data_IF_102432022170
#
_entry.id   IF_102432022170
#
_cell.length_a   1.000
_cell.length_b   1.000
_cell.length_c   1.000
_cell.angle_alpha   90.00
_cell.angle_beta   90.00
_cell.angle_gamma   90.00
#
_symmetry.space_group_name_H-M   'P 1'
#
loop_
_entity.id
_entity.type
_entity.pdbx_description
1 polymer ?
#
# COMPACT_ATOMS: atom_id res chain seq x y z
N UNK A 1 78.87 -22.13 -30.21
CA UNK A 1 77.59 -21.37 -30.19
C UNK A 1 76.68 -21.66 -29.77
N UNK A 2 75.73 -21.03 -28.54
CA UNK A 2 74.42 -21.79 -27.71
C UNK A 2 73.93 -20.70 -28.07
N UNK A 3 72.47 -21.32 -29.14
CA UNK A 3 71.57 -19.91 -28.80
C UNK A 3 70.16 -19.86 -27.48
N UNK A 4 70.64 -18.52 -27.11
CA UNK A 4 69.88 -18.12 -25.92
C UNK A 4 67.91 -18.36 -26.19
N UNK A 5 67.04 -19.04 -26.43
CA UNK A 5 65.63 -18.81 -26.48
C UNK A 5 65.18 -17.79 -25.09
N UNK A 6 64.56 -16.88 -26.19
CA UNK A 6 63.98 -15.59 -25.37
C UNK A 6 62.66 -16.36 -25.28
N UNK A 7 62.30 -16.66 -23.82
CA UNK A 7 61.32 -17.15 -23.76
C UNK A 7 59.96 -15.91 -23.46
N UNK A 8 59.05 -15.77 -24.61
CA UNK A 8 58.29 -14.41 -24.40
C UNK A 8 57.19 -14.89 -23.67
N UNK A 9 57.35 -13.65 -22.53
CA UNK A 9 56.03 -13.53 -21.77
C UNK A 9 54.99 -13.65 -22.15
N UNK A 10 53.86 -14.32 -21.92
CA UNK A 10 52.25 -14.46 -22.43
C UNK A 10 51.90 -13.03 -21.29
N UNK A 11 51.56 -12.43 -21.97
CA UNK A 11 50.13 -11.00 -21.34
C UNK A 11 49.31 -11.73 -20.33
N UNK A 12 49.15 -10.92 -19.11
CA UNK A 12 48.01 -11.31 -18.57
C UNK A 12 46.75 -10.97 -19.07
N UNK A 13 45.70 -12.18 -18.59
CA UNK A 13 44.33 -12.05 -19.08
C UNK A 13 43.34 -12.60 -18.06
N UNK A 14 42.48 -11.56 -17.82
CA UNK A 14 41.25 -10.93 -16.83
C UNK A 14 40.29 -12.14 -17.11
N UNK A 15 40.00 -12.62 -16.22
CA UNK A 15 38.43 -13.57 -16.71
C UNK A 15 37.15 -12.59 -16.56
N UNK A 16 36.22 -12.56 -17.37
CA UNK A 16 35.18 -11.69 -17.60
C UNK A 16 33.95 -12.66 -16.33
N UNK A 17 33.47 -12.38 -16.04
CA UNK A 17 32.43 -12.44 -15.23
C UNK A 17 30.72 -12.85 -15.62
N UNK A 18 31.27 -11.95 -17.13
CA UNK A 18 29.82 -12.10 -17.67
C UNK A 18 29.74 -12.75 -18.62
N UNK A 19 30.77 -13.19 -19.67
CA UNK A 19 30.59 -14.04 -20.19
C UNK A 19 31.39 -15.91 -20.20
N UNK A 20 30.76 -16.85 -20.61
CA UNK A 20 31.08 -17.85 -20.50
C UNK A 20 32.34 -17.98 -21.13
N UNK A 21 32.57 -17.61 -22.24
CA UNK A 21 33.80 -17.57 -23.21
C UNK A 21 34.67 -16.90 -22.93
N UNK A 22 35.74 -17.17 -22.46
CA UNK A 22 37.40 -16.33 -22.53
C UNK A 22 37.69 -15.45 -21.66
N UNK A 23 38.85 -15.35 -21.42
CA UNK A 23 39.66 -14.14 -20.68
C UNK A 23 39.99 -13.21 -22.05
N UNK A 24 39.73 -11.61 -21.22
CA UNK A 24 40.46 -10.35 -22.18
C UNK A 24 41.68 -9.92 -22.06
N UNK A 25 42.33 -9.33 -22.59
CA UNK A 25 43.66 -8.74 -22.56
C UNK A 25 43.46 -7.55 -21.41
N UNK A 26 44.51 -7.74 -20.72
CA UNK A 26 44.63 -6.37 -19.70
C UNK A 26 44.43 -4.80 -20.13
N UNK A 27 43.72 -4.01 -19.55
CA UNK A 27 43.29 -2.86 -20.30
C UNK A 27 42.24 -2.64 -21.29
N UNK A 28 41.02 -3.95 -21.09
CA UNK A 28 40.26 -3.93 -21.68
C UNK A 28 38.90 -3.43 -20.68
N UNK A 29 38.22 -2.35 -20.43
CA UNK A 29 37.31 -1.91 -19.81
C UNK A 29 35.76 -1.63 -19.68
N UNK A 30 35.67 -2.38 -20.85
CA UNK A 30 33.92 -2.99 -21.03
C UNK A 30 34.39 -5.01 -21.59
N UNK A 31 33.15 -5.83 -21.40
CA UNK A 31 32.95 -6.68 -22.10
C UNK A 31 32.25 -6.42 -23.61
N UNK A 32 33.36 -6.85 -24.47
CA UNK A 32 33.47 -6.81 -25.65
C UNK A 32 31.38 -7.39 -26.07
N UNK A 33 31.10 -8.91 -25.46
CA UNK A 33 30.21 -9.62 -25.93
C UNK A 33 28.73 -8.36 -25.27
N UNK A 34 28.86 -8.08 -23.71
CA UNK A 34 27.94 -7.35 -23.24
C UNK A 34 27.99 -5.63 -22.97
N UNK A 35 28.37 -5.25 -23.69
CA UNK A 35 29.10 -3.90 -23.25
C UNK A 35 29.02 -3.46 -21.73
N UNK A 36 29.24 -4.45 -20.62
CA UNK A 36 29.25 -4.54 -19.10
C UNK A 36 30.88 -4.23 -18.52
N UNK A 37 30.74 -2.86 -17.88
CA UNK A 37 32.20 -3.03 -17.44
C UNK A 37 32.67 -4.11 -16.33
N UNK A 38 34.28 -4.07 -16.77
CA UNK A 38 35.03 -5.15 -15.89
C UNK A 38 35.51 -5.12 -14.58
N UNK A 39 35.96 -4.11 -14.29
CA UNK A 39 35.94 -3.37 -12.84
C UNK A 39 34.54 -2.88 -12.43
N UNK A 40 34.42 -3.03 -11.38
CA UNK A 40 33.68 -2.66 -10.38
C UNK A 40 34.85 -1.47 -10.12
N UNK A 41 34.18 -0.13 -10.49
CA UNK A 41 34.56 1.60 -10.46
C UNK A 41 34.85 1.59 -8.53
N UNK A 42 35.95 1.34 -8.53
CA UNK A 42 36.26 1.92 -6.86
C UNK A 42 36.30 3.73 -6.50
N UNK A 43 35.31 3.46 -6.09
CA UNK A 43 35.01 5.17 -6.15
C UNK A 43 36.17 5.60 -4.35
N UNK A 44 37.52 5.89 -5.50
CA UNK A 44 38.47 6.65 -4.76
C UNK A 44 37.83 8.13 -4.09
N UNK A 45 37.44 7.66 -2.97
CA UNK A 45 36.56 9.31 -2.46
C UNK A 45 37.81 9.23 -1.76
N UNK A 46 38.29 11.02 -2.25
CA UNK A 46 39.37 11.58 -1.92
C UNK A 46 39.39 12.17 -0.22
N UNK A 47 39.96 12.36 0.62
CA UNK A 47 40.36 12.44 1.68
C UNK A 47 39.42 13.05 2.59
N UNK A 48 39.85 14.60 1.77
CA UNK A 48 38.86 15.80 2.02
C UNK A 48 37.21 15.61 2.32
N UNK A 49 36.54 14.45 1.14
CA UNK A 49 35.38 14.36 1.40
C UNK A 49 35.02 13.48 2.21
N UNK A 50 35.93 12.70 2.91
CA UNK A 50 35.81 11.87 4.42
C UNK A 50 35.96 12.40 5.63
N UNK A 51 36.35 13.44 5.07
CA UNK A 51 36.52 14.44 6.70
C UNK A 51 35.69 15.75 6.67
N UNK A 52 34.61 16.23 5.54
CA UNK A 52 33.44 16.38 5.68
C UNK A 52 32.29 15.76 6.43
N UNK A 53 32.71 14.25 5.69
CA UNK A 53 31.29 13.46 6.75
C UNK A 53 31.52 13.25 7.70
N UNK A 54 32.69 13.14 8.49
CA UNK A 54 33.34 12.72 9.52
C UNK A 54 32.59 14.12 10.37
N UNK A 55 33.02 15.22 9.68
CA UNK A 55 32.53 16.61 10.68
C UNK A 55 30.96 16.57 10.71
N UNK A 56 30.48 16.00 10.01
CA UNK A 56 28.59 16.20 9.61
C UNK A 56 28.04 15.41 10.65
N UNK A 57 28.97 14.12 10.51
CA UNK A 57 28.24 13.30 11.70
C UNK A 57 28.46 13.51 13.28
N UNK A 58 29.02 14.57 13.94
CA UNK A 58 29.68 14.91 14.81
C UNK A 58 28.72 15.86 15.09
N UNK A 59 27.93 16.73 14.21
CA UNK A 59 27.20 17.46 14.27
C UNK A 59 25.69 16.67 15.05
N UNK A 60 25.37 15.99 13.67
CA UNK A 60 24.43 14.97 14.27
C UNK A 60 23.80 14.42 15.33
N UNK A 61 25.13 14.14 15.97
CA UNK A 61 24.96 13.42 17.54
C UNK A 61 24.87 14.74 18.75
N UNK A 62 24.90 15.82 18.46
CA UNK A 62 25.01 16.90 19.47
C UNK A 62 23.79 17.46 19.29
N UNK A 63 23.02 17.44 18.48
CA UNK A 63 21.39 17.64 17.68
C UNK A 63 20.30 16.55 18.29
N UNK A 64 20.83 15.53 18.34
CA UNK A 64 20.32 14.26 19.04
C UNK A 64 20.44 14.72 20.45
N UNK A 65 21.14 14.82 21.25
CA UNK A 65 21.29 14.93 23.06
C UNK A 65 20.54 16.24 23.13
N UNK A 66 20.30 17.01 22.24
CA UNK A 66 19.55 18.06 22.34
C UNK A 66 17.90 17.81 22.81
N UNK A 67 17.51 17.30 21.46
CA UNK A 67 16.21 16.65 21.10
C UNK A 67 16.01 15.29 22.70
N UNK A 68 16.63 14.40 22.77
CA UNK A 68 16.15 13.89 24.27
C UNK A 68 16.21 14.79 25.56
N UNK A 69 17.21 15.44 26.10
CA UNK A 69 17.12 16.73 26.84
C UNK A 69 15.80 17.45 27.02
N UNK A 70 15.29 17.66 25.85
CA UNK A 70 13.82 18.46 25.37
C UNK A 70 12.20 17.27 25.80
N UNK A 71 12.66 16.44 25.44
CA UNK A 71 11.99 15.04 25.98
C UNK A 71 11.80 14.73 27.38
N UNK A 72 12.58 14.43 27.63
CA UNK A 72 13.03 14.68 28.75
C UNK A 72 12.24 15.47 29.93
N UNK A 73 12.86 16.88 29.77
CA UNK A 73 11.75 18.12 30.00
C UNK A 73 10.98 18.15 30.39
N UNK A 74 9.98 17.37 29.05
CA UNK A 74 8.62 17.19 28.90
C UNK A 74 7.82 16.15 29.87
N UNK A 75 8.59 15.02 29.94
CA UNK A 75 7.91 13.62 30.99
C UNK A 75 8.26 14.42 32.24
N UNK A 76 9.25 15.31 32.85
CA UNK A 76 9.45 15.26 34.06
C UNK A 76 8.37 16.63 34.59
N UNK A 77 8.18 17.33 34.43
CA UNK A 77 7.49 18.73 34.26
C UNK A 77 6.00 18.40 34.87
N UNK A 78 5.23 17.26 34.27
CA UNK A 78 4.07 17.21 34.81
C UNK A 78 3.97 16.50 35.67
N UNK A 79 4.76 15.85 36.38
CA UNK A 79 5.00 14.71 37.65
C UNK A 79 5.21 15.69 38.72
N UNK A 80 5.56 16.74 38.83
CA UNK A 80 6.25 17.69 39.33
C UNK A 80 4.89 18.39 40.04
N UNK A 81 4.12 18.93 38.82
CA UNK A 81 3.19 19.82 39.30
C UNK A 81 1.94 19.13 39.91
N UNK A 82 1.68 17.39 39.47
CA UNK A 82 0.86 16.90 40.50
C UNK A 82 1.12 16.59 41.82
N UNK A 83 2.25 16.45 42.35
CA UNK A 83 2.94 16.40 43.46
C UNK A 83 2.43 17.21 44.30
N UNK A 84 3.13 18.42 43.68
CA UNK A 84 2.29 20.14 44.42
C UNK A 84 1.07 20.15 44.87
N UNK A 85 0.02 19.99 43.71
CA UNK A 85 -1.24 20.25 43.89
C UNK A 85 -1.77 19.07 45.00
N UNK A 86 -1.79 17.94 45.08
CA UNK A 86 -2.53 17.26 45.83
C UNK A 86 -2.99 17.07 47.38
N UNK A 87 -2.54 18.14 48.10
CA UNK A 87 -2.30 18.95 49.74
C UNK A 87 -3.41 19.39 49.88
N UNK A 88 -4.66 19.83 49.72
CA UNK A 88 -5.48 20.77 49.80
C UNK A 88 -7.08 19.80 48.81
N UNK A 89 -7.32 19.00 49.64
CA UNK A 89 -9.01 18.88 49.14
C UNK A 89 -9.97 18.10 50.52
N UNK A 90 -10.20 18.51 51.57
CA UNK A 90 -10.99 17.83 52.45
C UNK A 90 -12.44 17.80 52.39
N UNK A 91 -12.89 16.55 51.76
CA UNK A 91 -14.42 16.16 51.57
C UNK A 91 -15.18 16.20 52.69
N UNK A 92 -16.30 16.98 52.44
CA UNK A 92 -17.24 16.58 53.27
C UNK A 92 -18.63 15.99 52.34
N UNK A 93 -19.41 14.94 52.77
CA UNK A 93 -20.22 14.09 51.77
C UNK A 93 -21.83 14.96 52.30
N UNK A 94 -22.61 14.90 51.43
CA UNK A 94 -23.89 14.64 51.50
C UNK A 94 -24.59 14.42 50.29
N UNK A 95 -25.40 13.50 49.80
CA UNK A 95 -26.32 13.20 48.48
C UNK A 95 -27.25 13.65 48.84
N UNK A 96 -28.17 14.91 47.81
CA UNK A 96 -29.76 14.58 47.57
C UNK A 96 -30.34 13.62 46.77
N UNK A 97 -31.44 13.37 47.32
CA UNK A 97 -32.38 12.24 46.98
C UNK A 97 -33.26 12.44 45.69
N UNK A 98 -33.67 11.60 45.00
CA UNK A 98 -34.34 11.34 43.48
C UNK A 98 -35.74 12.31 43.97
N UNK A 99 -36.11 12.53 43.09
CA UNK A 99 -37.79 12.85 42.60
C UNK A 99 -37.53 12.62 41.36
N UNK A 100 -38.34 11.44 41.03
CA UNK A 100 -38.76 10.92 39.85
C UNK A 100 -40.13 11.71 39.47
N UNK A 101 -40.52 12.20 38.36
CA UNK A 101 -41.63 12.57 37.68
C UNK A 101 -41.69 12.24 36.49
N UNK A 102 -42.93 11.34 36.92
CA UNK A 102 -43.72 10.00 35.68
C UNK A 102 -44.43 11.34 34.78
N UNK A 103 -44.04 10.89 33.09
CA UNK A 103 -44.95 11.32 32.04
C UNK A 103 -45.27 10.63 31.61
N UNK A 104 -46.50 10.09 31.67
CA UNK A 104 -47.55 9.17 30.86
C UNK A 104 -47.39 9.99 29.29
N UNK A 105 -47.47 8.98 28.17
CA UNK A 105 -47.23 9.30 26.99
C UNK A 105 -48.28 8.21 26.10
N UNK A 106 -49.04 8.23 26.08
CA UNK A 106 -50.40 7.69 24.78
C UNK A 106 -49.84 7.17 23.42
N UNK A 107 -49.56 6.23 23.24
CA UNK A 107 -49.32 5.53 21.81
C UNK A 107 -51.01 4.63 21.35
N UNK A 108 -51.81 4.94 20.57
CA UNK A 108 -52.47 4.62 19.81
C UNK A 108 -52.26 3.27 19.24
N UNK A 109 -53.26 2.24 19.25
CA UNK A 109 -53.33 0.78 18.97
C UNK A 109 -53.42 0.68 17.82
N UNK A 110 -52.86 -0.12 16.86
CA UNK A 110 -52.97 -0.33 15.48
C UNK A 110 -53.06 -2.23 15.55
N UNK A 111 -54.44 -2.38 15.30
CA UNK A 111 -54.56 -3.93 15.08
C UNK A 111 -54.12 -4.75 14.03
N UNK A 112 -53.53 -5.99 14.13
CA UNK A 112 -53.37 -7.19 13.81
C UNK A 112 -53.44 -7.48 12.12
N UNK A 113 -52.16 -8.41 11.67
CA UNK A 113 -52.32 -9.65 10.95
C UNK A 113 -51.40 -10.52 11.68
N UNK A 114 -52.55 -11.75 11.85
CA UNK A 114 -51.98 -13.16 12.12
C UNK A 114 -51.44 -14.27 11.54
N UNK A 115 -50.02 -14.61 11.74
CA UNK A 115 -49.52 -15.84 10.87
C UNK A 115 -49.04 -17.07 11.88
N UNK A 116 -49.43 -17.97 12.20
CA UNK A 116 -49.28 -19.06 12.72
C UNK A 116 -47.86 -19.77 12.44
N UNK A 117 -46.72 -19.85 12.58
CA UNK A 117 -45.92 -21.49 12.49
C UNK A 117 -45.31 -21.33 13.74
N UNK A 118 -45.15 -22.52 14.26
CA UNK A 118 -44.82 -23.36 15.28
C UNK A 118 -42.98 -23.27 15.69
N UNK A 119 -42.62 -22.92 17.12
CA UNK A 119 -41.52 -23.32 17.70
C UNK A 119 -41.78 -24.06 18.89
N UNK A 120 -41.33 -24.91 19.25
CA UNK A 120 -40.98 -25.49 20.58
C UNK A 120 -39.93 -24.86 21.10
N UNK A 121 -40.09 -24.41 22.18
CA UNK A 121 -39.30 -24.05 23.45
C UNK A 121 -38.65 -24.87 24.08
N UNK A 122 -37.51 -24.69 24.86
CA UNK A 122 -36.79 -25.63 25.90
C UNK A 122 -36.19 -24.60 26.68
N UNK A 123 -36.15 -25.03 27.53
CA UNK A 123 -36.03 -23.92 28.84
C UNK A 123 -34.98 -22.88 29.09
N UNK A 124 -33.70 -22.91 28.29
CA UNK A 124 -32.74 -22.72 28.55
C UNK A 124 -32.78 -21.20 28.03
N UNK A 125 -33.29 -20.34 27.40
CA UNK A 125 -32.92 -19.34 26.76
C UNK A 125 -32.39 -19.09 26.09
N UNK A 126 -31.55 -19.57 24.98
CA UNK A 126 -30.67 -19.24 23.76
C UNK A 126 -31.18 -19.44 22.69
N UNK A 127 -31.17 -18.20 22.28
CA UNK A 127 -31.45 -18.10 20.49
C UNK A 127 -30.34 -18.19 19.74
N UNK A 128 -30.67 -19.66 19.05
CA UNK A 128 -30.53 -20.48 17.73
C UNK A 128 -30.58 -19.53 17.06
N UNK A 129 -29.42 -18.44 16.44
CA UNK A 129 -29.82 -18.33 14.46
C UNK A 129 -29.57 -19.73 13.52
N UNK A 130 -30.12 -19.58 13.19
CA UNK A 130 -30.37 -20.53 12.41
C UNK A 130 -28.92 -20.31 10.99
N UNK A 131 -28.06 -21.30 11.06
CA UNK A 131 -27.54 -21.34 9.97
C UNK A 131 -27.88 -22.17 8.51
N UNK A 132 -27.98 -21.19 7.01
CA UNK A 132 -27.98 -21.97 6.19
C UNK A 132 -27.52 -23.05 5.65
N UNK A 133 -28.21 -24.47 5.82
CA UNK A 133 -27.54 -25.49 5.06
C UNK A 133 -27.38 -24.77 3.35
N UNK A 134 -26.51 -24.51 3.47
CA UNK A 134 -26.15 -24.79 2.12
C UNK A 134 -25.84 -26.06 1.82
N UNK A 135 -26.64 -26.83 0.46
CA UNK A 135 -26.05 -27.93 -0.12
C UNK A 135 -24.66 -27.85 -0.97
N UNK A 136 -23.48 -28.45 -0.10
CA UNK A 136 -22.37 -27.72 -1.37
C UNK A 136 -22.36 -29.31 -2.78
N UNK A 137 -22.43 -28.58 -3.51
CA UNK A 137 -21.88 -29.84 -4.41
C UNK A 137 -20.62 -30.48 -4.10
N UNK A 138 -20.72 -32.05 -4.13
CA UNK A 138 -19.72 -32.66 -3.45
C UNK A 138 -18.14 -32.91 -4.74
N UNK A 139 -17.50 -31.52 -4.88
CA UNK A 139 -16.07 -31.52 -5.37
C UNK A 139 -15.06 -30.86 -4.53
N UNK A 140 -15.90 -30.72 -3.13
CA UNK A 140 -14.48 -30.32 -2.27
C UNK A 140 -13.60 -30.89 -2.91
N UNK A 141 -12.26 -30.45 -3.40
CA UNK A 141 -11.08 -31.10 -3.61
C UNK A 141 -10.11 -31.18 -2.46
N UNK A 142 -9.40 -31.63 -2.21
CA UNK A 142 -8.26 -32.30 -0.98
C UNK A 142 -6.89 -31.93 -1.68
N UNK A 143 -7.04 -30.95 -2.42
CA UNK A 143 -5.80 -30.87 -3.00
C UNK A 143 -4.53 -29.99 -2.48
N UNK A 144 -3.44 -30.51 -2.01
CA UNK A 144 -2.65 -29.23 -1.08
C UNK A 144 -3.00 -27.95 -1.77
N UNK A 145 -2.66 -26.87 -0.50
CA UNK A 145 -3.01 -25.54 -0.47
C UNK A 145 -2.20 -24.32 -2.23
N UNK A 146 -1.11 -25.19 -1.56
CA UNK A 146 0.02 -24.91 -2.96
C UNK A 146 -0.45 -25.45 -4.60
N UNK A 147 -1.05 -26.38 -5.12
CA UNK A 147 -1.38 -27.00 -5.91
C UNK A 147 -3.23 -25.91 -6.27
N UNK A 148 -3.69 -25.79 -5.30
CA UNK A 148 -4.83 -24.89 -5.64
C UNK A 148 -4.75 -24.32 -5.76
N UNK A 149 -3.51 -22.92 -5.20
CA UNK A 149 -3.35 -21.42 -5.52
C UNK A 149 -2.46 -21.54 -6.90
N UNK A 150 -2.18 -22.89 -7.36
CA UNK A 150 -1.39 -22.76 -8.78
C UNK A 150 -2.46 -22.34 -10.11
N UNK A 151 -3.45 -23.15 -9.67
CA UNK A 151 -4.83 -23.41 -10.53
C UNK A 151 -5.68 -21.69 -10.65
N UNK A 152 -4.91 -21.21 -9.54
CA UNK A 152 -5.96 -19.53 -9.75
C UNK A 152 -5.41 -18.60 -10.64
N UNK A 153 -6.43 -18.30 -11.37
CA UNK A 153 -6.67 -16.90 -12.51
C UNK A 153 -5.77 -15.59 -11.80
N UNK A 154 -4.46 -15.04 -12.08
CA UNK A 154 -3.82 -13.84 -11.62
C UNK A 154 -4.89 -12.49 -12.25
N UNK A 155 -5.02 -11.70 -11.61
CA UNK A 155 -6.09 -10.47 -11.97
C UNK A 155 -5.40 -9.56 -10.35
N UNK A 156 -6.59 -8.49 -10.13
CA UNK A 156 -7.16 -7.72 -9.55
C UNK A 156 -7.73 -7.63 -8.22
N UNK A 157 -8.23 -8.85 -7.56
CA UNK A 157 -8.72 -9.06 -6.38
C UNK A 157 -8.03 -9.36 -5.64
N UNK A 158 -8.03 -9.35 -4.09
CA UNK A 158 -7.59 -9.87 -2.71
C UNK A 158 -8.65 -10.51 -2.04
N UNK A 159 -8.42 -11.61 -1.64
CA UNK A 159 -9.12 -12.07 -0.64
C UNK A 159 -8.98 -11.45 1.03
N UNK A 160 -9.63 -10.98 1.47
CA UNK A 160 -9.59 -10.33 2.87
C UNK A 160 -9.66 -11.00 4.04
N UNK A 161 -8.72 -11.86 5.19
CA UNK A 161 -9.23 -12.43 6.19
C UNK A 161 -9.39 -12.00 7.39
N UNK A 162 -9.29 -10.43 7.78
CA UNK A 162 -9.04 -9.95 9.01
C UNK A 162 -8.97 -8.71 8.92
N UNK A 163 -9.69 -7.52 9.82
CA UNK A 163 -9.25 -6.28 10.15
C UNK A 163 -9.08 -5.80 11.05
N UNK A 164 -8.09 -5.04 11.25
CA UNK A 164 -7.87 -4.89 12.49
C UNK A 164 -7.60 -3.19 12.82
N UNK A 165 -7.82 -2.82 13.83
CA UNK A 165 -7.63 -1.36 14.40
C UNK A 165 -5.84 -1.00 14.46
N UNK A 166 -5.26 -1.92 14.99
CA UNK A 166 -4.15 -2.02 15.12
C UNK A 166 -2.67 -3.17 14.71
N UNK A 167 -1.97 -2.20 14.34
CA UNK A 167 -0.77 -3.41 13.56
C UNK A 167 -0.57 -4.58 14.07
N UNK A 168 -0.14 -4.39 15.33
CA UNK A 168 0.67 -5.45 16.07
C UNK A 168 -0.35 -6.64 16.33
N UNK A 169 -1.70 -6.31 16.54
CA UNK A 169 -3.02 -7.45 15.91
C UNK A 169 -2.47 -7.86 14.67
N UNK A 170 -3.07 -7.56 13.87
CA UNK A 170 -2.48 -8.14 12.08
C UNK A 170 -1.45 -8.45 12.26
N UNK A 171 -0.23 -8.17 12.63
CA UNK A 171 1.28 -8.49 12.68
C UNK A 171 0.94 -10.30 12.99
N UNK A 172 0.17 -10.33 14.42
CA UNK A 172 0.32 -11.45 15.39
C UNK A 172 -0.90 -12.06 14.36
N UNK A 173 -2.15 -11.83 13.93
CA UNK A 173 -2.57 -12.84 13.53
C UNK A 173 -2.04 -13.35 11.90
N UNK A 174 -1.56 -12.58 11.28
CA UNK A 174 -0.28 -13.18 9.69
C UNK A 174 0.33 -14.36 10.41
N UNK A 175 1.65 -13.94 11.73
CA UNK A 175 2.50 -15.02 11.89
C UNK A 175 1.61 -16.51 12.24
N UNK A 176 0.57 -15.98 12.73
CA UNK A 176 -0.60 -17.39 13.62
C UNK A 176 -0.83 -18.29 12.08
N UNK A 177 -1.61 -17.67 10.86
CA UNK A 177 -2.05 -18.47 9.71
C UNK A 177 -1.07 -18.61 9.08
N UNK A 178 0.18 -18.08 8.66
CA UNK A 178 1.22 -18.21 8.17
C UNK A 178 2.31 -19.26 8.78
N UNK A 179 2.09 -19.62 9.94
CA UNK A 179 2.37 -20.82 10.66
C UNK A 179 1.60 -22.10 10.29
N UNK A 180 0.52 -22.03 9.87
CA UNK A 180 -0.33 -23.18 9.21
C UNK A 180 -0.12 -23.50 8.00
N UNK A 181 -0.38 -22.04 7.09
CA UNK A 181 -0.42 -21.95 5.79
C UNK A 181 0.55 -21.23 5.04
N UNK A 182 1.86 -21.35 4.72
CA UNK A 182 2.69 -20.53 4.72
C UNK A 182 2.91 -20.02 3.14
N UNK A 183 2.45 -21.00 2.65
CA UNK A 183 2.11 -20.84 1.00
C UNK A 183 1.04 -19.56 0.41
N UNK A 184 0.41 -19.54 1.69
CA UNK A 184 -0.87 -18.10 1.68
C UNK A 184 0.21 -16.74 0.93
N UNK A 185 1.36 -16.93 2.02
CA UNK A 185 2.03 -15.69 2.55
C UNK A 185 3.22 -15.88 1.27
N UNK A 186 3.20 -15.55 0.04
CA UNK A 186 4.33 -16.37 -1.07
C UNK A 186 4.58 -14.45 -1.09
N UNK A 187 5.73 -14.70 -1.26
CA UNK A 187 7.03 -13.06 -1.01
C UNK A 187 6.45 -12.74 -2.52
N UNK A 188 5.87 -11.77 -2.80
CA UNK A 188 6.05 -11.37 -4.23
C UNK A 188 7.20 -11.17 -5.24
N UNK A 189 7.10 -12.47 -5.83
CA UNK A 189 8.43 -13.16 -6.45
C UNK A 189 7.93 -13.03 -8.54
N UNK A 190 6.79 -12.71 -8.67
CA UNK A 190 6.40 -13.28 -10.00
C UNK A 190 6.30 -12.33 -11.32
N UNK A 191 6.12 -11.02 -10.60
CA UNK A 191 5.81 -9.60 -11.76
C UNK A 191 6.40 -8.84 -11.24
N UNK A 192 7.19 -7.82 -12.82
CA UNK A 192 8.15 -6.48 -12.47
C UNK A 192 6.49 -5.71 -11.97
N UNK A 193 5.21 -5.87 -12.88
CA UNK A 193 4.12 -5.34 -12.25
C UNK A 193 3.46 -4.93 -11.06
N UNK A 194 3.84 -6.44 -10.35
CA UNK A 194 3.64 -6.39 -9.14
C UNK A 194 4.29 -5.91 -8.35
N UNK A 195 5.66 -5.06 -8.36
CA UNK A 195 6.94 -4.95 -7.11
C UNK A 195 6.28 -3.35 -7.11
N UNK A 196 5.47 -2.32 -7.61
CA UNK A 196 4.63 -1.37 -7.16
C UNK A 196 3.90 -1.90 -5.96
N UNK A 197 3.13 -2.61 -5.78
CA UNK A 197 2.23 -2.86 -5.04
C UNK A 197 2.39 -3.90 -3.86
N UNK A 198 3.37 -4.64 -4.16
CA UNK A 198 4.49 -5.28 -3.55
C UNK A 198 5.08 -4.45 -2.19
N UNK A 199 5.73 -3.57 -2.59
CA UNK A 199 6.36 -2.64 -1.48
C UNK A 199 5.08 -1.51 -0.77
N UNK A 200 3.80 -1.22 -1.52
CA UNK A 200 3.16 -0.82 -0.43
C UNK A 200 2.01 -1.93 -0.09
N UNK A 201 2.29 -3.57 -0.59
CA UNK A 201 1.42 -4.34 0.78
C UNK A 201 2.15 -5.72 0.98
N UNK A 202 3.36 -5.36 1.07
CA UNK A 202 3.88 -6.62 0.79
C UNK A 202 4.06 -6.88 2.63
N UNK A 203 3.76 -8.07 2.86
CA UNK A 203 3.75 -8.84 4.19
C UNK A 203 2.41 -9.45 4.59
N UNK A 204 1.37 -9.14 3.24
CA UNK A 204 0.02 -10.11 3.14
C UNK A 204 -0.69 -8.81 4.43
N UNK A 205 -0.24 -7.65 4.67
CA UNK A 205 -1.51 -6.82 4.99
C UNK A 205 -1.08 -5.48 4.39
N UNK A 206 -2.07 -4.46 4.52
CA UNK A 206 -1.45 -3.20 4.23
C UNK A 206 -2.73 -2.18 4.86
N UNK A 207 -2.57 -0.79 5.23
CA UNK A 207 -3.18 -0.15 6.12
C UNK A 207 -4.40 0.70 5.28
N UNK A 208 -5.76 0.38 5.33
CA UNK A 208 -6.69 1.05 4.34
C UNK A 208 -6.98 2.55 4.67
N UNK A 209 -6.42 3.08 5.92
CA UNK A 209 -6.70 4.42 6.39
C UNK A 209 -7.50 4.55 7.40
N UNK A 210 -8.11 3.28 8.07
CA UNK A 210 -8.82 2.84 9.59
C UNK A 210 -8.37 1.82 10.06
N UNK A 211 -7.97 0.88 9.00
CA UNK A 211 -7.90 -0.46 9.72
C UNK A 211 -6.64 -0.77 8.68
N UNK A 212 -5.92 -2.31 9.22
CA UNK A 212 -4.70 -2.90 9.33
C UNK A 212 -5.79 -4.28 8.63
N UNK A 213 -5.62 -4.65 7.34
CA UNK A 213 -6.45 -5.51 6.39
C UNK A 213 -5.27 -6.73 6.52
N UNK A 214 -5.64 -8.06 6.42
CA UNK A 214 -4.65 -8.50 6.33
C UNK A 214 -5.15 -9.44 5.21
N UNK A 215 -4.34 -9.97 3.63
CA UNK A 215 -4.59 -10.84 2.60
C UNK A 215 -4.13 -11.99 2.70
N UNK A 216 -4.67 -12.82 1.69
CA UNK A 216 -4.09 -14.10 1.35
C UNK A 216 -3.82 -14.42 0.11
N UNK A 217 -2.77 -15.08 -0.07
CA UNK A 217 -2.16 -15.33 -1.72
C UNK A 217 -1.41 -14.16 -2.56
N UNK A 218 -1.69 -13.92 -3.99
CA UNK A 218 -1.72 -13.12 -4.98
C UNK A 218 -3.10 -12.33 -4.88
N UNK A 219 -3.09 -11.44 -6.28
CA UNK A 219 -3.96 -10.96 -7.19
C UNK A 219 -4.75 -11.42 -7.53
N UNK A 220 -5.87 -11.93 -7.80
CA UNK A 220 -6.35 -13.09 -8.91
C UNK A 220 -8.00 -12.39 -9.68
N UNK A 221 -7.94 -13.29 -10.48
CA UNK A 221 -9.61 -12.70 -11.51
C UNK A 221 -10.47 -13.21 -9.97
N UNK A 222 -11.98 -12.08 -10.41
CA UNK A 222 -12.68 -11.89 -9.05
C UNK A 222 -13.30 -13.70 -8.95
N UNK A 223 -13.44 -14.43 -10.05
CA UNK A 223 -14.10 -15.52 -10.17
C UNK A 223 -13.00 -16.65 -8.88
N UNK A 224 -11.40 -16.44 -9.42
CA UNK A 224 -10.30 -16.78 -8.95
C UNK A 224 -10.25 -16.86 -7.29
N UNK A 225 -10.69 -15.39 -7.24
CA UNK A 225 -10.66 -14.85 -5.41
C UNK A 225 -11.63 -15.44 -4.70
N UNK A 226 -12.87 -15.48 -5.29
CA UNK A 226 -14.56 -15.92 -4.80
C UNK A 226 -14.01 -17.74 -4.18
N UNK A 227 -13.22 -18.47 -5.21
CA UNK A 227 -12.91 -19.36 -5.03
C UNK A 227 -11.97 -19.81 -3.83
N UNK A 228 -11.09 -19.02 -3.69
CA UNK A 228 -9.88 -18.72 -2.75
C UNK A 228 -10.29 -18.85 -1.68
N UNK A 229 -11.91 -17.44 -1.22
CA UNK A 229 -12.46 -17.15 -0.25
C UNK A 229 -13.43 -18.28 0.26
N UNK A 230 -14.16 -19.12 -0.58
CA UNK A 230 -14.50 -20.44 -0.34
C UNK A 230 -13.93 -21.35 0.24
N UNK A 231 -12.53 -22.05 -0.16
CA UNK A 231 -11.85 -22.78 0.56
C UNK A 231 -10.82 -21.84 1.62
N UNK A 232 -10.85 -20.77 1.79
CA UNK A 232 -10.29 -20.04 3.30
C UNK A 232 -11.69 -20.72 4.21
N UNK A 233 -12.59 -20.48 4.25
CA UNK A 233 -13.85 -20.60 5.22
C UNK A 233 -13.44 -22.02 5.28
N UNK A 234 -14.08 -22.65 4.31
CA UNK A 234 -14.35 -24.24 4.09
C UNK A 234 -13.26 -25.26 4.43
N UNK A 235 -11.92 -24.82 4.77
CA UNK A 235 -11.22 -25.56 4.65
C UNK A 235 -9.81 -25.39 5.33
N UNK A 236 -9.82 -24.14 5.46
CA UNK A 236 -8.60 -23.39 6.40
C UNK A 236 -9.01 -23.19 7.91
N UNK A 237 -10.67 -22.99 7.98
CA UNK A 237 -10.86 -22.63 9.13
C UNK A 237 -10.38 -20.75 9.75
N UNK A 238 -10.22 -20.29 8.49
CA UNK A 238 -10.49 -18.88 8.58
C UNK A 238 -11.50 -18.32 8.85
N UNK A 239 -11.89 -17.64 9.67
CA UNK A 239 -13.17 -16.74 10.04
C UNK A 239 -14.26 -16.58 9.04
N UNK A 240 -15.17 -16.38 9.14
CA UNK A 240 -16.56 -16.23 8.21
C UNK A 240 -16.45 -14.69 7.85
N UNK A 241 -15.93 -13.69 8.39
CA UNK A 241 -15.73 -12.43 7.66
C UNK A 241 -14.87 -11.98 6.70
N UNK A 242 -14.27 -13.29 6.07
CA UNK A 242 -13.22 -13.37 4.69
C UNK A 242 -14.34 -12.62 3.80
N UNK A 243 -13.80 -11.69 2.69
CA UNK A 243 -14.31 -11.18 2.15
C UNK A 243 -13.28 -10.49 0.85
N UNK A 244 -13.93 -10.92 -0.56
CA UNK A 244 -12.82 -10.64 -1.84
C UNK A 244 -12.97 -8.59 -1.72
N UNK A 245 -12.24 -8.25 -2.29
CA UNK A 245 -11.79 -6.46 -2.54
C UNK A 245 -11.06 -6.33 -3.71
N UNK A 246 -11.34 -5.53 -4.73
CA UNK A 246 -10.73 -5.08 -6.12
C UNK A 246 -9.40 -4.14 -5.47
N UNK A 247 -8.25 -4.33 -5.81
CA UNK A 247 -6.85 -3.58 -5.24
C UNK A 247 -7.19 -2.41 -6.03
N UNK A 248 -7.35 -2.11 -6.95
CA UNK A 248 -7.67 -1.00 -8.09
C UNK A 248 -8.60 0.04 -7.66
N UNK A 249 -9.83 -0.59 -6.93
CA UNK A 249 -10.81 0.36 -6.98
C UNK A 249 -10.94 0.67 -4.73
N UNK A 250 -10.33 -0.06 -3.98
CA UNK A 250 -9.84 0.58 -2.87
C UNK A 250 -11.13 1.40 -2.07
N UNK A 251 -12.08 0.64 -1.88
CA UNK A 251 -13.31 1.05 -0.82
C UNK A 251 -14.01 1.87 -1.16
N UNK A 252 -13.58 3.05 -1.98
CA UNK A 252 -14.35 3.93 -2.63
C UNK A 252 -15.27 2.95 -3.71
N UNK A 253 -16.41 3.37 -2.87
CA UNK A 253 -17.83 3.27 -4.42
C UNK A 253 -17.58 4.67 -4.61
N UNK A 254 -16.31 4.67 -5.87
CA UNK A 254 -16.75 5.87 -6.39
C UNK A 254 -17.98 5.70 -7.40
N UNK A 255 -19.02 6.76 -7.07
CA UNK A 255 -19.59 7.44 -7.99
C UNK A 255 -19.06 7.36 -9.19
N UNK A 256 -18.69 6.34 -10.45
CA UNK A 256 -18.38 6.41 -11.00
C UNK A 256 -19.47 7.77 -11.91
N UNK A 257 -19.20 9.10 -12.05
CA UNK A 257 -19.87 10.21 -12.45
C UNK A 257 -19.25 10.19 -14.47
N UNK A 258 -19.97 8.44 -14.33
CA UNK A 258 -19.39 8.31 -16.00
C UNK A 258 -20.13 9.53 -16.85
N UNK A 259 -19.82 10.10 -17.88
CA UNK A 259 -20.17 10.98 -18.87
C UNK A 259 -21.37 12.32 -19.10
N UNK A 260 -20.54 12.97 -17.80
CA UNK A 260 -20.94 14.48 -17.76
C UNK A 260 -19.90 15.32 -18.92
N UNK A 261 -21.05 14.81 -20.25
CA UNK A 261 -20.20 15.13 -21.45
C UNK A 261 -19.82 17.51 -21.09
N UNK A 262 -20.01 17.83 -19.74
CA UNK A 262 -19.93 19.23 -19.69
C UNK A 262 -18.65 19.40 -19.00
N UNK A 263 -18.16 18.06 -18.14
CA UNK A 263 -17.12 18.52 -17.86
C UNK A 263 -15.46 18.64 -17.89
N UNK A 264 -15.46 20.11 -18.78
CA UNK A 264 -14.36 19.98 -19.33
C UNK A 264 -13.06 20.29 -18.85
N UNK A 265 -12.92 20.48 -17.66
CA UNK A 265 -11.57 20.48 -16.80
C UNK A 265 -11.83 20.02 -15.60
N UNK A 266 -10.61 19.26 -15.11
CA UNK A 266 -10.47 18.90 -13.77
C UNK A 266 -8.72 18.50 -13.46
N UNK A 267 -8.05 17.98 -12.57
CA UNK A 267 -7.03 17.22 -12.00
C UNK A 267 -7.03 15.92 -12.05
N UNK A 268 -5.25 16.17 -13.01
CA UNK A 268 -5.09 14.03 -13.33
C UNK A 268 -3.15 13.93 -12.82
N UNK A 269 -3.63 13.06 -12.33
CA UNK A 269 -1.60 13.46 -12.28
C UNK A 269 -0.83 12.18 -13.32
N UNK A 270 0.10 13.40 -13.51
CA UNK A 270 0.89 13.14 -15.15
C UNK A 270 1.88 12.71 -15.05
N UNK A 271 2.63 12.96 -13.32
CA UNK A 271 4.01 12.08 -13.34
C UNK A 271 4.95 12.00 -11.93
N UNK A 272 5.65 11.92 -12.18
CA UNK A 272 6.77 12.07 -11.09
C UNK A 272 8.29 12.19 -11.13
N UNK A 273 8.71 13.30 -10.60
CA UNK A 273 10.00 13.67 -11.30
C UNK A 273 10.79 13.60 -9.91
N UNK A 274 12.08 13.60 -9.93
CA UNK A 274 13.62 14.21 -9.08
C UNK A 274 13.45 15.58 -8.93
N UNK A 275 13.87 16.21 -8.14
CA UNK A 275 14.37 17.50 -7.86
C UNK A 275 14.64 18.42 -9.27
N UNK A 276 15.76 17.53 -10.35
CA UNK A 276 16.43 17.92 -11.52
C UNK A 276 15.01 17.76 -12.83
N UNK A 277 13.87 17.64 -12.03
CA UNK A 277 12.76 17.63 -12.84
C UNK A 277 12.85 16.30 -14.43
N UNK A 278 13.89 15.38 -13.64
CA UNK A 278 14.73 14.07 -14.69
C UNK A 278 12.65 13.25 -14.16
N UNK A 279 12.25 13.06 -14.73
CA UNK A 279 10.97 11.84 -15.06
C UNK A 279 11.52 10.59 -14.71
N UNK A 280 11.21 10.20 -13.50
CA UNK A 280 10.98 9.22 -12.69
C UNK A 280 10.03 8.33 -13.85
N UNK A 281 8.75 8.23 -13.50
CA UNK A 281 7.66 7.59 -13.88
C UNK A 281 6.29 8.81 -14.31
N UNK A 282 5.43 8.58 -15.36
CA UNK A 282 4.36 9.33 -15.45
C UNK A 282 4.38 9.03 -16.93
N UNK A 283 2.75 9.57 -17.23
CA UNK A 283 1.85 9.29 -18.32
C UNK A 283 2.21 10.67 -19.92
N UNK A 284 3.55 11.67 -19.82
CA UNK A 284 3.09 12.37 -20.62
C UNK A 284 5.20 11.65 -21.05
N UNK A 285 5.28 12.81 -22.34
CA UNK A 285 6.86 12.85 -22.21
C UNK A 285 7.82 14.06 -21.91
N UNK A 286 8.73 14.24 -21.18
CA UNK A 286 9.16 15.18 -20.70
C UNK A 286 8.75 15.40 -19.39
N UNK A 287 9.16 17.21 -18.93
CA UNK A 287 8.34 17.61 -17.77
C UNK A 287 7.39 18.57 -18.55
N UNK A 288 5.83 18.22 -17.79
CA UNK A 288 4.83 19.03 -18.48
C UNK A 288 5.14 20.41 -18.45
N UNK A 289 4.13 21.41 -19.39
CA UNK A 289 4.08 22.57 -19.68
C UNK A 289 3.13 23.05 -19.56
N UNK A 290 2.28 23.88 -19.21
CA UNK A 290 1.34 24.62 -19.17
C UNK A 290 1.02 25.12 -20.77
N UNK A 291 -0.46 25.03 -21.14
CA UNK A 291 -0.83 25.62 -22.76
C UNK A 291 -0.02 24.91 -23.65
N UNK A 292 0.47 23.11 -22.90
CA UNK A 292 0.71 22.13 -24.57
C UNK A 292 -0.29 21.42 -24.26
N UNK A 293 -0.59 20.63 -25.40
CA UNK A 293 -1.23 19.77 -25.73
C UNK A 293 -0.49 18.47 -25.80
N UNK A 294 -1.25 17.64 -24.94
CA UNK A 294 -0.61 16.12 -24.73
C UNK A 294 -1.80 14.97 -24.74
N UNK A 295 -0.87 14.06 -25.34
CA UNK A 295 -2.08 12.80 -25.21
C UNK A 295 -1.05 11.87 -24.13
N UNK A 296 -2.30 11.05 -24.09
CA UNK A 296 -2.22 10.03 -22.66
C UNK A 296 -1.73 8.94 -23.25
N UNK A 297 -0.24 8.59 -23.08
CA UNK A 297 0.32 7.35 -23.96
C UNK A 297 0.30 5.89 -23.63
N UNK A 298 -0.21 5.73 -22.00
CA UNK A 298 -0.13 4.54 -21.46
C UNK A 298 -1.55 3.58 -21.87
N UNK A 299 -1.26 2.75 -22.25
CA UNK A 299 -2.30 1.39 -22.99
C UNK A 299 -3.23 1.16 -21.96
N UNK A 300 -3.11 0.51 -20.90
CA UNK A 300 -3.72 -0.40 -20.12
C UNK A 300 -4.68 0.41 -18.98
N UNK A 301 -5.20 1.53 -19.14
CA UNK A 301 -5.61 2.44 -18.04
C UNK A 301 -6.70 3.39 -18.10
N UNK A 302 -7.74 3.46 -17.57
CA UNK A 302 -8.50 4.58 -17.23
C UNK A 302 -7.98 5.35 -16.15
N UNK A 303 -7.57 6.65 -16.28
CA UNK A 303 -7.21 7.83 -15.33
C UNK A 303 -8.10 8.74 -14.43
N UNK A 304 -7.97 8.46 -13.77
CA UNK A 304 -9.11 9.63 -12.44
C UNK A 304 -8.59 10.81 -12.60
N UNK A 305 -10.09 11.98 -12.71
CA UNK A 305 -10.07 13.37 -13.12
C UNK A 305 -10.74 13.26 -11.40
N UNK A 306 -9.82 14.88 -10.98
CA UNK A 306 -10.23 14.75 -9.48
C UNK A 306 -10.57 16.49 -9.70
N UNK A 307 -11.63 16.85 -8.70
CA UNK A 307 -11.86 17.87 -8.15
C UNK A 307 -10.62 19.17 -7.99
N UNK A 308 -9.83 18.67 -7.37
CA UNK A 308 -8.33 19.57 -6.64
C UNK A 308 -7.43 18.50 -6.57
N UNK A 309 -6.30 18.99 -7.17
CA UNK A 309 -5.10 17.92 -6.39
C UNK A 309 -4.70 17.92 -5.18
N UNK A 310 -4.04 16.71 -4.00
CA UNK A 310 -3.71 16.81 -2.71
C UNK A 310 -2.83 18.19 -2.20
N UNK A 311 -3.11 18.43 -0.90
CA UNK A 311 -2.32 19.55 -0.73
C UNK A 311 -1.41 19.19 0.23
N UNK A 312 -0.95 17.73 0.60
CA UNK A 312 -0.25 17.23 1.56
C UNK A 312 0.25 15.85 1.55
N UNK A 313 1.07 15.57 2.19
CA UNK A 313 1.57 14.14 2.27
C UNK A 313 0.68 13.07 2.54
N UNK A 314 0.04 13.54 3.64
CA UNK A 314 -0.93 12.68 4.48
C UNK A 314 -1.91 12.73 3.17
N UNK A 315 -2.58 13.69 2.88
CA UNK A 315 -4.01 13.65 2.26
C UNK A 315 -3.95 13.34 0.78
N UNK A 316 -2.30 13.47 0.32
CA UNK A 316 -2.04 12.31 -0.70
C UNK A 316 -2.02 10.82 -0.71
N UNK A 317 -1.57 10.10 0.78
CA UNK A 317 -1.64 8.55 0.85
C UNK A 317 -3.20 8.19 1.44
N UNK A 318 -3.64 9.51 1.97
CA UNK A 318 -5.08 9.37 2.46
C UNK A 318 -6.25 9.30 1.59
N UNK A 319 -5.70 10.65 0.05
CA UNK A 319 -6.92 10.89 -0.14
C UNK A 319 -6.94 10.52 -1.94
N UNK A 320 -5.74 9.38 -2.07
CA UNK A 320 -6.04 8.23 -3.12
C UNK A 320 -7.27 7.76 -2.75
N UNK A 321 -8.25 8.00 -1.99
CA UNK A 321 -9.31 6.66 -2.23
C UNK A 321 -10.40 7.73 -1.60
N UNK A 322 -10.46 9.33 -1.12
CA UNK A 322 -11.40 9.89 -1.29
C UNK A 322 -11.58 11.16 -1.89
N UNK A 323 -10.85 11.73 -2.55
CA UNK A 323 -11.09 12.73 -3.67
C UNK A 323 -12.59 12.60 -4.21
N UNK A 324 -13.18 13.47 -4.23
CA UNK A 324 -14.26 13.60 -5.59
C UNK A 324 -13.83 13.32 -6.83
N UNK A 325 -13.92 12.10 -6.90
CA UNK A 325 -13.51 11.98 -8.76
C UNK A 325 -15.03 12.45 -9.37
N UNK A 326 -14.17 13.12 -10.29
CA UNK A 326 -15.12 14.05 -11.25
C UNK A 326 -15.88 13.44 -12.51
N UNK A 327 -14.51 12.53 -13.13
CA UNK A 327 -14.97 11.94 -14.30
C UNK A 327 -13.69 11.18 -14.55
N UNK A 328 -13.24 10.19 -15.76
CA UNK A 328 -11.92 9.40 -15.67
C UNK A 328 -11.87 10.10 -17.28
N UNK A 329 -10.95 9.84 -17.91
CA UNK A 329 -10.13 9.87 -19.44
C UNK A 329 -9.15 8.51 -20.04
N UNK A 330 -9.24 8.25 -20.85
CA UNK A 330 -8.90 6.99 -21.32
C UNK A 330 -7.18 7.52 -22.16
N UNK A 331 -6.50 6.04 -22.14
CA UNK A 331 -5.75 6.00 -23.38
C UNK A 331 -5.84 6.80 -24.51
N UNK A 332 -4.86 7.40 -25.13
CA UNK A 332 -5.21 8.14 -26.27
C UNK A 332 -6.05 9.78 -26.52
N UNK A 333 -6.47 9.80 -25.29
CA UNK A 333 -7.13 11.08 -25.43
C UNK A 333 -6.33 12.37 -25.57
N UNK A 334 -6.59 13.14 -26.00
CA UNK A 334 -5.99 14.91 -26.15
C UNK A 334 -6.19 15.98 -25.11
N UNK A 335 -5.38 16.19 -23.88
CA UNK A 335 -5.40 17.33 -23.44
C UNK A 335 -4.97 17.96 -23.29
N UNK A 336 -5.36 19.09 -23.07
CA UNK A 336 -4.27 20.69 -22.72
C UNK A 336 -4.26 20.92 -21.61
N UNK A 337 -3.15 21.13 -21.24
CA UNK A 337 -2.70 21.49 -19.67
C UNK A 337 -2.60 22.98 -19.45
N UNK A 338 -3.70 23.20 -18.33
CA UNK A 338 -4.09 24.49 -17.53
C UNK A 338 -3.27 25.18 -16.85
N UNK A 339 -3.12 24.20 -15.31
CA UNK A 339 -2.52 24.63 -14.40
C UNK A 339 -1.58 23.09 -14.30
N UNK A 340 -0.56 23.86 -13.86
CA UNK A 340 0.86 22.24 -13.08
C UNK A 340 0.60 22.78 -11.44
N UNK A 341 0.51 21.84 -10.60
CA UNK A 341 0.60 21.71 -9.29
C UNK A 341 1.91 20.95 -9.03
N UNK A 342 2.99 21.67 -8.63
CA UNK A 342 4.36 20.23 -7.71
C UNK A 342 3.39 20.07 -6.65
N UNK A 343 3.52 18.45 -5.88
CA UNK A 343 3.45 18.47 -4.90
C UNK A 343 4.87 17.39 -4.43
N UNK A 344 5.62 17.95 -3.06
CA UNK A 344 6.40 17.89 -2.86
C UNK A 344 5.98 16.27 -2.23
N UNK A 345 6.69 14.92 -1.96
CA UNK A 345 6.22 13.87 -1.46
C UNK A 345 7.53 13.74 -0.83
N UNK A 346 8.86 14.14 -0.92
CA UNK A 346 10.28 14.11 -0.30
C UNK A 346 11.10 15.00 -0.38
N UNK A 347 12.27 14.71 0.37
CA UNK A 347 13.40 15.65 -0.10
C UNK A 347 13.72 15.56 -1.63
N UNK A 348 13.46 14.60 -2.41
CA UNK A 348 14.24 14.14 -3.54
C UNK A 348 12.67 13.90 -4.48
N UNK A 349 11.50 13.63 -4.65
CA UNK A 349 10.50 13.18 -5.63
C UNK A 349 9.43 14.69 -5.00
N UNK A 350 9.22 14.63 -6.77
CA UNK A 350 8.06 15.84 -7.11
C UNK A 350 6.92 15.17 -7.65
N UNK A 351 5.90 14.88 -7.22
CA UNK A 351 4.37 14.25 -8.10
C UNK A 351 3.73 15.89 -8.91
N UNK A 352 3.88 15.57 -9.70
CA UNK A 352 2.75 16.61 -10.61
C UNK A 352 1.71 16.21 -11.45
N UNK A 353 0.71 17.37 -10.42
CA UNK A 353 -0.84 17.15 -11.00
C UNK A 353 -0.65 18.94 -12.55
N UNK A 354 -1.95 18.29 -13.25
CA UNK A 354 -2.34 19.18 -14.05
C UNK A 354 -3.52 19.25 -14.08
N UNK A 355 -4.12 20.44 -14.19
CA UNK A 355 -5.54 20.65 -14.49
C UNK A 355 -5.56 20.41 -16.08
N UNK A 356 -6.65 19.85 -16.38
CA UNK A 356 -6.22 19.46 -18.32
C UNK A 356 -7.92 19.96 -18.38
N UNK A 357 -7.89 19.82 -19.61
CA UNK A 357 -9.08 20.48 -20.34
C UNK A 357 -8.77 19.35 -21.43
N UNK A 358 -10.24 18.72 -21.49
CA UNK A 358 -10.51 17.00 -22.56
C UNK A 358 -10.68 18.27 -23.86
N UNK A 359 -9.75 17.92 -24.95
CA UNK A 359 -9.98 18.57 -26.56
C UNK A 359 -10.70 17.02 -27.21
N UNK A 360 -12.17 17.32 -27.60
CA UNK A 360 -12.52 16.45 -28.66
C UNK A 360 -12.14 16.73 -30.25
#
# INVERSE_FOLDING_TARGET
>A
MKQQMTQKQTPHRIRCPYCSEGFHPEGTDFCPNTGKPLRKKTIHLDRESISRFRASIKNINKIWWIVIGCVLLLIFIPGFYIIFNANDDSYDSTPPTKKIKESRTTIPKKKNNKAVNESGMREDGSIKIPHPVFKADDSVSDKPVAEFLSQLELGDWAVIIGSYNNEDLARKEIERIKARYPELFISCLSSELHNQYCNDYGEGKYFDGRYWRIYIGEFYSKESANLLKEKAIQEMEIPDDVFIRSILTGDSEYTVITDNKDEKAGWVFIGAYDRNHKKIFGNIEGYPKIETEYKFTREDRVYNIRKSPPRTVRTYYKDLRRIDIIGSIQAGNQFFIKEIKEFLLDENRVKIWAEIEKRY
#
